data_IF_115380441535
#
_entry.id   IF_115380441535
#
_cell.length_a   1.000
_cell.length_b   1.000
_cell.length_c   1.000
_cell.angle_alpha   90.00
_cell.angle_beta   90.00
_cell.angle_gamma   90.00
#
_symmetry.space_group_name_H-M   'P 1'
#
loop_
_entity.id
_entity.type
_entity.pdbx_description
1 polymer ?
#
# COMPACT_ATOMS: atom_id res chain seq x y z
N UNK A 1 17.97 3.74 -28.16
CA UNK A 1 18.35 3.59 -26.89
C UNK A 1 17.26 3.10 -25.88
N UNK A 2 18.46 1.96 -25.62
CA UNK A 2 17.78 0.16 -24.62
C UNK A 2 18.34 0.81 -23.46
N UNK A 3 17.39 1.19 -22.72
CA UNK A 3 17.73 1.51 -21.30
C UNK A 3 17.63 -0.24 -19.83
N UNK A 4 18.28 -1.02 -19.94
CA UNK A 4 18.83 -1.54 -19.04
C UNK A 4 17.44 -2.98 -18.47
N UNK A 5 17.62 -3.92 -19.11
CA UNK A 5 17.16 -5.12 -18.58
C UNK A 5 17.94 -6.40 -18.04
N UNK A 6 19.36 -5.49 -17.41
CA UNK A 6 20.37 -6.96 -16.92
C UNK A 6 20.49 -6.81 -15.93
N UNK A 7 20.07 -5.63 -15.10
CA UNK A 7 19.54 -5.35 -13.52
C UNK A 7 18.93 -6.35 -12.82
N UNK A 8 17.35 -6.52 -13.26
CA UNK A 8 15.98 -7.06 -13.03
C UNK A 8 16.17 -8.52 -12.53
N UNK A 9 16.38 -9.64 -13.50
CA UNK A 9 16.63 -10.85 -13.46
C UNK A 9 17.17 -11.72 -12.59
N UNK A 10 18.62 -11.33 -12.57
CA UNK A 10 19.54 -11.51 -11.09
C UNK A 10 18.97 -11.10 -9.51
N UNK A 11 18.10 -10.37 -9.70
CA UNK A 11 17.91 -9.74 -8.34
C UNK A 11 16.81 -10.31 -7.91
N UNK A 12 16.15 -11.05 -9.19
CA UNK A 12 14.73 -11.83 -8.60
C UNK A 12 14.92 -13.44 -8.17
N UNK A 13 16.09 -13.93 -8.88
CA UNK A 13 16.27 -15.29 -8.19
C UNK A 13 16.85 -15.47 -6.82
N UNK A 14 17.92 -14.44 -6.51
CA UNK A 14 18.33 -14.12 -5.39
C UNK A 14 17.23 -13.64 -4.22
N UNK A 15 16.39 -12.90 -4.69
CA UNK A 15 14.85 -12.23 -3.71
C UNK A 15 14.04 -13.65 -3.19
N UNK A 16 14.10 -14.64 -4.75
CA UNK A 16 12.86 -16.10 -4.16
C UNK A 16 13.51 -16.95 -3.39
N UNK A 17 14.82 -17.35 -3.66
CA UNK A 17 15.81 -17.96 -2.80
C UNK A 17 15.70 -17.60 -1.59
N UNK A 18 15.44 -16.37 -1.22
CA UNK A 18 15.47 -15.63 0.32
C UNK A 18 14.32 -16.24 0.81
N UNK A 19 13.74 -15.67 0.32
CA UNK A 19 11.49 -15.80 0.51
C UNK A 19 12.04 -17.14 0.66
N UNK A 20 12.47 -18.37 0.04
CA UNK A 20 12.35 -19.97 0.27
C UNK A 20 13.46 -20.07 1.54
N UNK A 21 14.47 -19.59 1.47
CA UNK A 21 15.08 -19.97 2.69
C UNK A 21 14.47 -19.73 4.06
N UNK A 22 13.91 -18.39 4.27
CA UNK A 22 13.53 -18.11 5.20
C UNK A 22 11.33 -18.75 5.43
N UNK A 23 11.43 -19.59 5.02
CA UNK A 23 10.04 -20.54 5.06
C UNK A 23 8.84 -19.71 5.06
N UNK A 24 9.21 -19.07 3.85
CA UNK A 24 7.61 -18.70 3.73
C UNK A 24 6.24 -19.30 2.76
N UNK A 25 5.65 -19.52 3.21
CA UNK A 25 4.96 -20.38 2.49
C UNK A 25 4.23 -20.20 1.65
N UNK A 26 3.03 -20.77 0.88
CA UNK A 26 2.21 -19.52 -0.35
C UNK A 26 0.87 -19.39 1.07
N UNK A 27 0.10 -18.65 0.32
CA UNK A 27 0.53 -17.65 -1.20
C UNK A 27 0.62 -16.81 -0.67
N UNK A 28 1.69 -16.52 0.29
CA UNK A 28 2.51 -15.28 0.74
C UNK A 28 3.37 -14.98 -0.22
N UNK A 29 4.19 -16.29 -0.53
CA UNK A 29 5.29 -16.17 -1.61
C UNK A 29 4.88 -15.59 -2.71
N UNK A 30 4.17 -15.67 -3.38
CA UNK A 30 3.60 -15.81 -4.31
C UNK A 30 3.17 -14.23 -4.35
N UNK A 31 2.43 -13.36 -3.15
CA UNK A 31 2.20 -11.91 -3.01
C UNK A 31 2.94 -10.97 -3.25
N UNK A 32 4.59 -11.78 -2.25
CA UNK A 32 5.97 -10.85 -2.20
C UNK A 32 6.62 -11.25 -3.54
N UNK A 33 6.45 -11.98 -4.43
CA UNK A 33 7.32 -11.52 -5.71
C UNK A 33 6.31 -10.81 -6.68
N UNK A 34 5.25 -11.11 -6.56
CA UNK A 34 4.15 -10.43 -7.75
C UNK A 34 4.48 -9.10 -7.14
N UNK A 35 4.48 -8.34 -6.20
CA UNK A 35 4.60 -7.14 -5.33
C UNK A 35 6.22 -6.32 -5.46
N UNK A 36 7.06 -7.22 -5.46
CA UNK A 36 8.30 -6.73 -5.63
C UNK A 36 8.91 -6.51 -6.90
N UNK A 37 8.15 -6.83 -7.96
CA UNK A 37 7.64 -7.12 -9.31
C UNK A 37 7.51 -5.34 -9.76
N UNK A 38 5.79 -5.46 -9.63
CA UNK A 38 4.97 -4.24 -9.49
C UNK A 38 5.39 -3.00 -9.21
N UNK A 39 6.56 -3.08 -7.31
CA UNK A 39 6.73 -2.13 -7.03
C UNK A 39 8.33 -1.37 -7.76
N UNK A 40 8.95 -2.33 -8.71
CA UNK A 40 10.40 -2.37 -9.41
C UNK A 40 11.44 -2.79 -8.44
N UNK A 41 11.09 -2.96 -7.20
CA UNK A 41 12.14 -3.15 -5.94
C UNK A 41 11.51 -4.13 -4.41
N UNK A 42 12.04 -4.91 -4.20
CA UNK A 42 11.31 -5.92 -2.73
C UNK A 42 11.86 -4.73 -1.70
N UNK A 43 11.08 -3.35 -1.94
CA UNK A 43 11.18 -2.39 -0.80
C UNK A 43 11.09 -2.69 0.65
N UNK A 44 11.12 -2.81 1.70
CA UNK A 44 11.05 -3.26 3.21
C UNK A 44 9.16 -2.81 3.18
N UNK A 45 8.81 -1.43 2.97
CA UNK A 45 7.60 -1.16 3.63
C UNK A 45 6.01 -1.89 2.66
N UNK A 46 6.93 -2.11 1.34
CA UNK A 46 6.10 -3.01 0.39
C UNK A 46 6.02 -4.55 1.12
N UNK A 47 6.89 -5.06 1.53
CA UNK A 47 6.86 -6.39 2.07
C UNK A 47 6.36 -6.34 3.25
N UNK A 48 6.32 -6.06 3.99
CA UNK A 48 5.47 -5.97 5.04
C UNK A 48 4.29 -5.67 4.76
N UNK A 49 3.72 -4.85 4.04
CA UNK A 49 2.44 -5.03 3.65
C UNK A 49 1.74 -6.24 2.63
N UNK A 50 2.46 -6.68 2.39
CA UNK A 50 2.11 -8.05 1.78
C UNK A 50 1.55 -8.96 2.67
N UNK A 51 2.32 -8.76 3.79
CA UNK A 51 2.22 -9.73 5.31
C UNK A 51 0.55 -8.99 5.74
N UNK A 52 0.74 -7.79 5.98
CA UNK A 52 -0.40 -7.10 5.93
C UNK A 52 -1.99 -7.30 5.31
N UNK A 53 -1.72 -7.44 4.16
CA UNK A 53 -2.75 -7.76 3.19
C UNK A 53 -3.48 -8.91 3.55
N UNK A 54 -2.28 -9.75 3.76
CA UNK A 54 -2.68 -11.37 3.91
C UNK A 54 -3.02 -11.61 5.19
N UNK A 55 -2.95 -11.15 5.98
CA UNK A 55 -3.29 -10.79 7.67
C UNK A 55 -4.98 -10.08 7.31
N UNK A 56 -4.77 -9.28 6.83
CA UNK A 56 -6.55 -8.67 6.54
C UNK A 56 -7.37 -9.40 5.97
N UNK A 57 -6.85 -10.12 4.87
CA UNK A 57 -7.54 -11.09 4.07
C UNK A 57 -8.07 -12.61 5.11
N UNK A 58 -7.14 -12.75 6.19
CA UNK A 58 -7.60 -14.05 6.78
C UNK A 58 -8.79 -13.24 7.86
N UNK A 59 -8.65 -11.86 8.16
CA UNK A 59 -9.45 -11.76 9.46
C UNK A 59 -10.75 -11.57 8.87
N UNK A 60 -10.92 -11.14 7.57
CA UNK A 60 -12.10 -10.94 6.67
C UNK A 60 -12.35 -12.28 6.33
N UNK A 61 -11.90 -13.73 6.50
CA UNK A 61 -12.15 -14.71 5.87
C UNK A 61 -12.84 -14.56 4.30
N UNK A 62 -11.66 -13.48 3.71
CA UNK A 62 -11.92 -13.35 1.88
C UNK A 62 -10.80 -13.94 1.34
N UNK A 63 -11.28 -13.75 -0.04
CA UNK A 63 -10.48 -14.20 -1.60
C UNK A 63 -10.08 -12.58 -1.64
N UNK A 64 -8.66 -12.73 -2.40
CA UNK A 64 -8.44 -11.93 -3.54
C UNK A 64 -8.91 -11.37 -4.32
N UNK A 65 -9.30 -12.36 -5.25
CA UNK A 65 -10.58 -12.09 -6.14
C UNK A 65 -12.23 -11.52 -5.77
N UNK A 66 -11.93 -11.35 -4.05
CA UNK A 66 -13.38 -10.93 -3.69
C UNK A 66 -13.25 -9.25 -3.90
N UNK A 67 -14.50 -8.57 -3.87
CA UNK A 67 -14.70 -7.07 -4.06
C UNK A 67 -14.22 -6.26 -2.47
N UNK A 68 -13.23 -5.95 -2.53
CA UNK A 68 -12.67 -5.27 -1.19
C UNK A 68 -12.47 -4.12 -1.33
N UNK A 69 -12.50 -2.83 -0.24
CA UNK A 69 -11.76 -2.09 -0.22
C UNK A 69 -11.00 -2.00 0.74
N UNK A 70 -10.04 -1.00 0.37
CA UNK A 70 -8.67 -0.33 1.02
C UNK A 70 -8.15 0.82 1.69
N UNK A 71 -8.10 1.08 2.71
CA UNK A 71 -7.53 2.57 3.10
C UNK A 71 -5.89 2.48 3.38
N UNK A 72 -4.82 2.95 2.67
CA UNK A 72 -3.92 3.15 3.73
C UNK A 72 -3.77 4.19 4.19
N UNK A 73 -2.93 4.55 5.33
CA UNK A 73 -2.74 5.59 6.02
C UNK A 73 -1.36 6.13 5.62
N UNK A 74 -0.58 5.92 4.93
CA UNK A 74 0.34 6.26 4.18
C UNK A 74 0.31 6.16 2.93
N UNK A 75 1.59 7.35 1.56
CA UNK A 75 1.54 7.67 0.63
C UNK A 75 2.72 6.27 0.23
N UNK A 76 3.38 6.00 0.90
CA UNK A 76 4.66 5.25 0.89
C UNK A 76 4.25 3.54 0.27
N UNK A 77 5.03 3.04 -0.58
CA UNK A 77 4.97 1.88 -0.35
C UNK A 77 3.85 0.56 -0.57
N UNK A 78 3.28 1.23 0.73
CA UNK A 78 2.34 0.04 1.57
C UNK A 78 0.63 -0.15 0.53
N UNK A 79 0.34 1.33 -0.37
CA UNK A 79 -0.47 1.49 -1.31
C UNK A 79 -0.45 0.18 -2.44
N UNK A 80 0.40 -0.12 -3.00
CA UNK A 80 1.03 -1.21 -3.61
C UNK A 80 0.74 -2.61 -3.63
N UNK A 81 0.48 -2.89 -2.03
CA UNK A 81 0.63 -4.49 -2.20
C UNK A 81 -1.05 -4.09 -1.86
N UNK A 82 -2.03 -3.80 -1.89
CA UNK A 82 -3.24 -4.02 -2.01
C UNK A 82 -4.07 -3.95 -3.23
N UNK A 83 -3.04 -2.98 -4.05
CA UNK A 83 -3.13 -3.25 -5.52
C UNK A 83 -2.76 -4.29 -6.18
N UNK A 84 -1.94 -5.26 -6.08
CA UNK A 84 -1.65 -6.35 -6.39
C UNK A 84 -2.07 -7.43 -5.86
N UNK A 85 -2.87 -7.45 -4.67
CA UNK A 85 -2.79 -9.11 -3.79
C UNK A 85 -4.37 -8.88 -4.23
N UNK A 86 -5.50 -7.68 -4.06
CA UNK A 86 -6.48 -7.45 -3.60
C UNK A 86 -7.10 -6.85 -4.57
N UNK A 87 -6.53 -6.38 -5.55
CA UNK A 87 -7.36 -5.69 -7.02
C UNK A 87 -7.92 -4.02 -6.65
N UNK A 88 -7.54 -3.78 -5.16
CA UNK A 88 -8.17 -2.69 -4.47
C UNK A 88 -7.26 -1.54 -5.42
N UNK A 89 -7.71 -0.57 -6.48
CA UNK A 89 -6.57 0.37 -6.47
C UNK A 89 -7.26 1.63 -6.99
N UNK A 90 -6.81 2.74 -6.81
CA UNK A 90 -6.79 4.62 -6.73
C UNK A 90 -8.22 4.31 -8.05
N UNK A 91 -7.84 3.75 -9.49
CA UNK A 91 -8.55 3.73 -10.57
C UNK A 91 -9.50 3.02 -10.55
N UNK A 92 -9.90 1.81 -10.07
CA UNK A 92 -11.04 1.60 -9.86
C UNK A 92 -12.02 2.01 -8.48
N UNK A 93 -11.46 2.60 -7.85
CA UNK A 93 -12.16 3.70 -6.86
C UNK A 93 -11.85 2.51 -5.00
N UNK A 94 -11.32 1.37 -5.18
CA UNK A 94 -11.24 0.60 -3.92
C UNK A 94 -10.28 0.64 -2.87
N UNK A 95 -9.45 1.60 -3.64
CA UNK A 95 -7.77 2.00 -2.95
C UNK A 95 -8.12 3.73 -2.64
N UNK A 96 -8.37 3.53 -1.35
CA UNK A 96 -8.26 5.14 -0.62
C UNK A 96 -6.87 5.14 0.33
N UNK A 97 -5.81 6.44 0.04
CA UNK A 97 -4.94 6.92 0.60
C UNK A 97 -5.07 8.08 1.06
N UNK A 98 -5.02 7.90 2.45
CA UNK A 98 -5.03 9.02 3.29
C UNK A 98 -3.55 9.19 4.15
N UNK A 99 -3.09 10.59 3.93
CA UNK A 99 -1.84 10.53 4.10
C UNK A 99 -1.61 11.20 5.69
N UNK A 100 -1.72 10.26 6.11
CA UNK A 100 -2.07 10.65 7.95
C UNK A 100 -0.13 10.40 8.30
N UNK A 101 0.26 9.57 7.56
CA UNK A 101 2.04 9.02 7.72
C UNK A 101 1.90 8.03 8.83
N UNK A 102 0.59 7.55 8.85
CA UNK A 102 0.79 5.75 9.81
C UNK A 102 1.31 4.48 8.72
N UNK A 103 1.87 4.01 9.10
CA UNK A 103 2.21 2.64 8.39
C UNK A 103 1.07 1.68 9.12
N UNK A 104 -0.40 1.82 8.43
CA UNK A 104 -1.53 0.57 8.57
C UNK A 104 -2.28 0.95 7.66
N UNK A 105 -2.93 -0.49 7.41
CA UNK A 105 -4.37 -0.17 6.42
C UNK A 105 -5.48 -1.01 7.42
N UNK A 106 -6.51 -0.31 6.54
CA UNK A 106 -7.97 -0.94 6.80
C UNK A 106 -8.73 -1.50 5.60
N UNK A 107 -8.97 -2.89 5.72
CA UNK A 107 -9.88 -3.52 5.11
C UNK A 107 -10.75 -4.04 5.30
N UNK A 108 -12.29 -3.96 3.94
CA UNK A 108 -13.35 -4.08 4.47
C UNK A 108 -14.36 -4.63 3.36
N UNK A 109 -15.27 -5.54 3.00
CA UNK A 109 -16.34 -5.91 2.29
C UNK A 109 -16.93 -4.72 1.80
N UNK A 110 -17.97 -5.05 0.87
CA UNK A 110 -18.42 -4.21 0.01
C UNK A 110 -19.92 -4.16 0.84
N UNK A 111 -20.70 -3.14 1.37
CA UNK A 111 -21.77 -2.57 2.03
C UNK A 111 -22.53 -1.83 1.21
N UNK A 112 -23.93 -2.16 1.10
CA UNK A 112 -24.94 -1.25 0.52
C UNK A 112 -25.63 -0.30 1.95
N UNK A 113 -24.83 -0.21 3.30
CA UNK A 113 -25.02 0.78 4.23
C UNK A 113 -24.24 2.00 4.15
N UNK A 114 -24.51 2.96 5.17
CA UNK A 114 -23.60 4.16 5.61
C UNK A 114 -22.06 3.50 6.17
N UNK A 115 -22.21 2.74 6.47
CA UNK A 115 -20.82 2.07 7.25
C UNK A 115 -20.76 0.45 6.92
N UNK A 116 -19.09 -0.12 7.15
CA UNK A 116 -18.77 -1.25 6.77
C UNK A 116 -17.71 -1.85 7.84
N UNK A 117 -17.75 -3.11 8.57
CA UNK A 117 -17.10 -3.46 9.33
C UNK A 117 -15.51 -4.06 8.39
N UNK A 118 -14.45 -3.93 8.92
CA UNK A 118 -13.69 -4.34 8.65
C UNK A 118 -12.52 -4.36 9.59
N UNK A 119 -11.31 -4.71 9.05
CA UNK A 119 -10.12 -4.80 10.05
C UNK A 119 -8.92 -3.94 9.50
N UNK A 120 -8.52 -3.59 10.69
CA UNK A 120 -7.01 -2.20 10.36
C UNK A 120 -5.99 -2.71 10.89
N UNK A 121 -5.48 -3.35 9.98
CA UNK A 121 -4.02 -3.63 10.22
C UNK A 121 -2.75 -2.93 10.34
N UNK A 122 -1.71 -2.96 11.05
CA UNK A 122 -0.87 -1.99 11.90
C UNK A 122 0.66 -2.49 12.30
N UNK A 123 1.64 -2.14 11.87
CA UNK A 123 3.17 -2.50 12.49
C UNK A 123 2.69 -2.17 14.24
N UNK A 124 2.99 -3.04 14.87
CA UNK A 124 2.97 -2.80 16.68
C UNK A 124 4.43 -2.77 17.01
N UNK A 125 4.33 -1.36 17.51
CA UNK A 125 5.80 -1.08 18.18
C UNK A 125 6.87 -1.98 18.89
N UNK A 126 5.51 -2.59 20.03
CA UNK A 126 6.64 -3.90 20.92
C UNK A 126 6.71 -5.23 20.09
N UNK A 127 6.32 -5.69 19.45
CA UNK A 127 6.58 -6.83 18.66
C UNK A 127 7.43 -6.71 17.51
N UNK A 128 8.10 -5.24 17.19
CA UNK A 128 9.24 -5.29 16.40
C UNK A 128 10.46 -5.14 17.07
N UNK A 129 10.29 -4.85 18.25
CA UNK A 129 11.12 -5.31 18.98
C UNK A 129 12.11 -6.40 19.12
N UNK A 130 11.51 -7.55 19.27
CA UNK A 130 11.86 -8.89 18.70
C UNK A 130 13.07 -8.70 17.52
N UNK A 131 12.96 -7.99 16.86
CA UNK A 131 13.52 -7.98 15.39
C UNK A 131 14.04 -6.40 15.10
N UNK A 132 15.48 -6.52 15.52
CA UNK A 132 16.21 -5.58 15.90
C UNK A 132 16.63 -4.50 14.65
N UNK A 133 16.53 -5.16 13.41
CA UNK A 133 17.01 -4.70 12.49
C UNK A 133 15.82 -4.03 11.51
N UNK A 134 14.44 -4.34 12.03
CA UNK A 134 13.32 -4.27 11.57
C UNK A 134 12.62 -2.67 12.06
N UNK A 135 13.24 -2.98 13.63
CA UNK A 135 13.19 -1.68 14.37
C UNK A 135 14.03 -0.67 14.35
N UNK A 136 15.09 -0.75 14.11
CA UNK A 136 15.78 0.36 13.44
C UNK A 136 15.52 0.77 12.19
N UNK A 137 15.18 -0.29 11.26
CA UNK A 137 14.38 1.00 9.92
C UNK A 137 13.22 1.37 10.18
N UNK A 138 12.69 1.20 10.77
CA UNK A 138 10.65 1.67 11.13
C UNK A 138 11.47 2.87 12.07
N UNK A 139 12.24 3.15 12.84
CA UNK A 139 12.68 4.37 13.80
C UNK A 139 13.33 5.30 13.09
N UNK A 140 13.43 4.98 11.49
CA UNK A 140 14.51 5.90 11.13
C UNK A 140 15.80 6.01 11.81
N UNK A 141 16.29 4.59 12.57
CA UNK A 141 17.92 5.24 13.36
C UNK A 141 18.86 5.20 12.61
N UNK A 142 19.94 6.17 13.03
CA UNK A 142 20.89 6.63 12.69
C UNK A 142 22.08 5.44 12.49
N UNK A 143 21.64 4.57 12.59
CA UNK A 143 22.37 3.08 12.84
C UNK A 143 21.90 1.95 11.71
N UNK A 144 21.05 2.50 11.21
CA UNK A 144 20.55 1.80 9.87
C UNK A 144 20.77 2.17 8.87
N UNK A 145 21.76 1.18 8.12
CA UNK A 145 22.39 1.24 6.61
C UNK A 145 21.68 0.65 6.20
N UNK A 146 20.87 1.05 4.50
CA UNK A 146 20.66 0.12 3.69
C UNK A 146 21.35 -0.76 2.95
N UNK A 147 22.15 0.01 2.74
CA UNK A 147 23.69 -0.65 2.15
C UNK A 147 24.22 -2.25 2.76
N UNK A 148 24.16 -2.03 4.04
CA UNK A 148 24.96 -2.97 4.69
C UNK A 148 23.68 -4.19 5.28
N UNK A 149 22.83 -3.64 5.69
CA UNK A 149 21.82 -4.39 6.56
C UNK A 149 20.47 -4.71 5.92
N UNK A 150 20.48 -4.21 4.26
CA UNK A 150 19.39 -4.11 3.40
C UNK A 150 18.95 -6.18 3.33
N UNK A 151 19.88 -6.78 3.01
CA UNK A 151 19.75 -8.29 3.22
C UNK A 151 18.97 -8.61 4.63
N UNK A 152 19.71 -8.83 5.80
CA UNK A 152 19.17 -9.06 6.92
C UNK A 152 17.71 -7.94 7.54
N UNK A 153 17.31 -7.28 6.88
CA UNK A 153 16.22 -6.45 7.15
C UNK A 153 15.19 -6.93 6.34
N UNK A 154 15.22 -7.75 5.04
CA UNK A 154 14.61 -8.46 4.22
C UNK A 154 14.34 -9.72 4.81
N UNK A 155 15.42 -10.50 5.18
CA UNK A 155 15.19 -12.07 6.31
C UNK A 155 14.56 -11.53 7.33
N UNK A 156 14.38 -10.41 8.39
CA UNK A 156 13.71 -10.26 9.62
C UNK A 156 12.44 -10.09 9.06
N UNK A 157 12.11 -9.32 8.39
CA UNK A 157 10.60 -9.49 7.55
C UNK A 157 9.88 -10.58 7.66
N UNK A 158 10.62 -11.30 6.54
CA UNK A 158 10.27 -12.41 5.60
C UNK A 158 9.96 -13.50 7.35
N UNK A 159 10.87 -13.70 8.18
CA UNK A 159 11.20 -14.66 9.65
C UNK A 159 10.03 -14.13 10.74
N UNK A 160 9.45 -12.83 10.48
CA UNK A 160 8.70 -12.35 11.17
C UNK A 160 7.33 -12.18 10.39
N UNK A 161 6.99 -11.96 9.40
CA UNK A 161 5.91 -11.93 8.93
C UNK A 161 4.81 -11.14 9.94
N UNK A 162 3.39 -12.05 10.12
CA UNK A 162 2.09 -11.46 10.59
C UNK A 162 2.17 -11.35 12.45
N UNK A 163 3.87 -11.62 13.12
CA UNK A 163 4.23 -11.64 14.34
C UNK A 163 4.52 -10.23 14.47
N UNK A 164 4.68 -9.22 13.58
CA UNK A 164 5.00 -7.61 14.33
C UNK A 164 4.00 -6.99 13.82
N UNK A 165 2.76 -7.67 13.43
CA UNK A 165 1.47 -6.85 13.02
C UNK A 165 0.58 -6.77 14.14
N UNK A 166 -0.73 -6.03 14.58
CA UNK A 166 -1.34 -6.20 15.46
C UNK A 166 -2.83 -5.49 14.45
N UNK A 167 -4.19 -6.16 14.96
CA UNK A 167 -5.26 -5.58 14.34
C UNK A 167 -6.14 -5.00 15.20
N UNK A 168 -7.05 -4.44 14.43
CA UNK A 168 -8.47 -3.99 15.42
C UNK A 168 -9.57 -4.05 14.42
N UNK A 169 -10.88 -4.33 14.95
CA UNK A 169 -12.27 -4.40 14.11
C UNK A 169 -12.88 -3.34 14.42
N UNK A 170 -12.86 -2.73 12.81
CA UNK A 170 -13.49 -1.22 13.19
C UNK A 170 -14.29 -1.10 12.28
N UNK A 171 -15.42 -0.04 12.42
CA UNK A 171 -16.92 0.41 11.49
C UNK A 171 -15.66 1.71 10.66
N UNK A 172 -15.96 1.64 9.36
CA UNK A 172 -15.49 2.40 8.16
C UNK A 172 -17.02 3.27 7.57
N UNK A 173 -16.75 4.55 7.42
CA UNK A 173 -17.77 5.25 6.35
C UNK A 173 -17.61 4.55 5.39
N UNK A 174 -19.01 4.21 4.36
CA UNK A 174 -18.95 3.93 3.09
C UNK A 174 -19.17 5.37 1.83
N UNK A 175 -18.42 5.95 1.27
CA UNK A 175 -18.65 6.75 0.51
C UNK A 175 -19.37 6.99 -0.51
N UNK A 176 -20.85 6.38 -0.68
CA UNK A 176 -21.51 6.62 -1.61
C UNK A 176 -21.43 6.89 -2.85
N UNK A 177 -21.42 6.25 -3.94
CA UNK A 177 -21.32 6.94 -4.75
C UNK A 177 -22.31 8.51 -5.40
N UNK A 178 -21.67 9.12 -5.35
CA UNK A 178 -23.01 10.81 -5.46
C UNK A 178 -22.91 10.48 -6.89
N UNK A 179 -23.98 11.46 -7.36
CA UNK A 179 -24.42 11.96 -8.95
C UNK A 179 -23.33 13.17 -9.00
N UNK A 180 -22.81 13.67 -9.83
CA UNK A 180 -21.87 14.17 -10.55
C UNK A 180 -21.89 15.02 -11.66
N UNK A 181 -22.14 16.74 -12.10
CA UNK A 181 -22.33 17.25 -13.38
C UNK A 181 -20.54 17.92 -13.84
N UNK A 182 -20.77 17.32 -15.01
CA UNK A 182 -19.28 18.14 -15.79
C UNK A 182 -19.23 19.55 -15.50
N UNK A 183 -18.11 20.22 -15.54
CA UNK A 183 -18.34 21.64 -15.33
C UNK A 183 -17.01 22.00 -16.09
N UNK A 184 -16.63 23.00 -17.36
CA UNK A 184 -15.82 23.17 -17.65
C UNK A 184 -15.29 24.74 -17.41
N UNK A 185 -13.99 24.31 -16.67
CA UNK A 185 -13.09 25.59 -15.91
C UNK A 185 -12.77 26.95 -16.95
N UNK A 186 -13.28 27.55 -16.55
CA UNK A 186 -13.22 29.18 -17.43
C UNK A 186 -11.77 29.74 -17.82
N UNK A 187 -10.79 29.10 -16.92
CA UNK A 187 -9.11 29.32 -16.98
C UNK A 187 -8.65 28.35 -17.98
N UNK A 188 -8.71 27.66 -18.12
CA UNK A 188 -7.89 26.40 -18.45
C UNK A 188 -9.39 25.87 -19.87
N UNK A 189 -10.11 25.73 -20.01
CA UNK A 189 -11.37 24.97 -21.04
C UNK A 189 -11.20 23.70 -20.59
N UNK A 190 -10.74 23.09 -19.54
CA UNK A 190 -10.91 21.31 -19.33
C UNK A 190 -12.45 21.21 -18.41
N UNK A 191 -12.79 20.46 -19.02
CA UNK A 191 -14.16 19.94 -17.79
C UNK A 191 -13.55 19.22 -17.07
N UNK A 192 -14.08 19.21 -15.75
CA UNK A 192 -13.59 19.05 -14.42
C UNK A 192 -15.11 18.21 -13.60
N UNK A 193 -15.53 17.25 -12.68
CA UNK A 193 -16.51 17.02 -11.78
C UNK A 193 -16.93 18.31 -10.90
N UNK A 194 -17.82 18.91 -10.82
CA UNK A 194 -18.43 20.10 -9.61
C UNK A 194 -17.77 19.95 -8.56
N UNK A 195 -17.81 19.12 -7.97
CA UNK A 195 -17.13 18.86 -6.59
C UNK A 195 -15.38 19.47 -6.62
N UNK A 196 -15.06 19.07 -7.58
CA UNK A 196 -13.34 19.59 -7.84
C UNK A 196 -13.58 21.01 -8.41
N UNK A 197 -14.41 21.45 -8.07
CA UNK A 197 -14.20 23.16 -8.39
C UNK A 197 -14.58 23.86 -7.37
N UNK A 198 -13.23 24.90 -6.70
CA UNK A 198 -13.02 25.39 -5.80
C UNK A 198 -13.38 26.63 -6.45
N UNK A 199 -14.19 27.93 -5.85
CA UNK A 199 -13.98 29.63 -6.20
C UNK A 199 -13.90 29.91 -8.05
N UNK A 200 -14.58 28.78 -8.17
CA UNK A 200 -14.71 28.89 -9.99
C UNK A 200 -13.95 28.23 -10.49
N UNK A 201 -12.74 27.61 -9.66
CA UNK A 201 -11.66 27.51 -10.96
C UNK A 201 -11.55 25.63 -10.83
N UNK A 202 -10.63 25.04 -11.68
CA UNK A 202 -10.33 23.73 -10.93
C UNK A 202 -9.16 23.93 -10.50
N UNK A 203 -9.29 22.49 -9.52
CA UNK A 203 -7.79 22.40 -8.91
C UNK A 203 -6.63 22.55 -9.50
N UNK A 204 -6.20 22.85 -10.64
CA UNK A 204 -5.15 22.88 -11.00
C UNK A 204 -4.80 24.45 -11.75
N UNK A 205 -5.56 24.57 -11.92
CA UNK A 205 -5.84 26.45 -11.47
C UNK A 205 -6.07 27.18 -10.22
N UNK A 206 -6.31 26.39 -9.70
CA UNK A 206 -6.38 27.09 -8.17
C UNK A 206 -5.43 26.20 -7.04
N UNK A 207 -5.77 25.88 -6.13
CA UNK A 207 -4.86 25.72 -4.94
C UNK A 207 -3.76 24.30 -5.17
N UNK A 208 -4.10 23.41 -5.99
CA UNK A 208 -3.90 22.25 -6.55
C UNK A 208 -2.83 22.53 -7.37
N UNK A 209 -2.37 23.74 -8.06
CA UNK A 209 -1.84 23.74 -9.27
C UNK A 209 0.00 23.27 -9.36
N UNK A 210 0.29 22.77 -9.79
CA UNK A 210 1.65 21.59 -9.88
C UNK A 210 2.44 21.58 -10.88
N UNK A 211 2.20 22.44 -11.78
CA UNK A 211 3.26 22.65 -13.29
C UNK A 211 3.03 24.42 -13.73
N UNK A 212 3.66 24.36 -14.56
CA UNK A 212 3.93 25.95 -15.24
C UNK A 212 3.77 25.50 -16.30
N UNK A 213 3.06 26.23 -17.36
CA UNK A 213 3.11 26.53 -18.61
C UNK A 213 4.71 26.74 -19.26
N UNK A 214 5.32 26.56 -19.99
CA UNK A 214 6.50 26.83 -20.85
C UNK A 214 6.09 27.38 -22.06
#
# INVERSE_FOLDING_TARGET
MIFMEKGYRHDNEDFDALIKACGVSEPVRTYLARCAHFHSSPAPGLLIGAFMVDYALDLLGANPGEKLFTVCETPKCLPDAPQVISHSTTGNGRLKVVPIGRFALTMNRVSDGPTADGFRVCIDLEKIQAFPVIDKWFANSPEFNKHTMGTALQEQIFIAGRKILSYEKVRVPVKLKEAWQPVTCPTCGETVPDYMVVDGKCGACGPMKYYEKI
#
